data_IF_342858149504
#
_entry.id   IF_342858149504
#
_cell.length_a   1.000
_cell.length_b   1.000
_cell.length_c   1.000
_cell.angle_alpha   90.00
_cell.angle_beta   90.00
_cell.angle_gamma   90.00
#
_symmetry.space_group_name_H-M   'P 1'
#
loop_
_entity.id
_entity.type
_entity.pdbx_description
1 polymer ?
#
# COMPACT_ATOMS: atom_id res chain seq x y z
N UNK A 1 -37.10 -29.05 11.10
CA UNK A 1 -35.90 -28.34 10.24
C UNK A 1 -34.82 -29.46 10.26
N UNK A 2 -34.52 -29.92 9.37
CA UNK A 2 -33.08 -30.44 9.62
C UNK A 2 -31.66 -30.10 9.97
N UNK A 3 -30.93 -30.32 10.81
CA UNK A 3 -29.32 -29.69 11.06
C UNK A 3 -28.57 -29.08 9.41
N UNK A 4 -29.07 -29.60 8.78
CA UNK A 4 -28.41 -28.76 7.78
C UNK A 4 -28.65 -27.49 7.02
N UNK A 5 -29.92 -27.11 8.01
CA UNK A 5 -31.11 -26.06 7.51
C UNK A 5 -30.35 -25.22 8.40
N UNK A 6 -30.31 -25.29 9.54
CA UNK A 6 -29.72 -24.55 10.67
C UNK A 6 -28.47 -24.21 10.48
N UNK A 7 -27.47 -25.26 10.09
CA UNK A 7 -26.37 -24.63 9.86
C UNK A 7 -26.35 -24.11 8.49
N UNK A 8 -26.93 -23.75 7.39
CA UNK A 8 -27.04 -22.82 6.50
C UNK A 8 -27.39 -21.43 6.85
N UNK A 9 -28.52 -21.41 7.44
CA UNK A 9 -29.28 -20.19 7.95
C UNK A 9 -27.62 -19.81 8.79
N UNK A 10 -27.29 -20.46 9.79
CA UNK A 10 -26.17 -20.10 10.63
C UNK A 10 -24.79 -19.10 9.67
N UNK A 11 -24.67 -20.27 8.75
CA UNK A 11 -23.06 -19.64 7.68
C UNK A 11 -23.89 -18.20 7.41
N UNK A 12 -24.58 -18.67 6.77
CA UNK A 12 -25.16 -17.36 5.88
C UNK A 12 -25.49 -15.43 6.84
N UNK A 13 -25.97 -15.82 7.92
CA UNK A 13 -25.72 -14.84 8.93
C UNK A 13 -24.65 -14.48 9.34
N UNK A 14 -23.58 -15.56 9.74
CA UNK A 14 -21.80 -14.47 10.05
C UNK A 14 -21.32 -14.37 8.92
N UNK A 15 -21.66 -14.95 7.03
CA UNK A 15 -21.10 -14.04 6.04
C UNK A 15 -21.69 -12.34 6.44
N UNK A 16 -23.20 -12.47 6.67
CA UNK A 16 -23.79 -10.98 6.48
C UNK A 16 -23.12 -10.08 7.23
N UNK A 17 -22.93 -10.71 8.39
CA UNK A 17 -22.36 -10.40 9.99
C UNK A 17 -20.64 -9.55 9.61
N UNK A 18 -20.15 -10.71 8.80
CA UNK A 18 -18.20 -10.13 8.23
C UNK A 18 -18.76 -9.16 7.40
N UNK A 19 -19.15 -9.36 6.20
CA UNK A 19 -19.22 -8.00 5.19
C UNK A 19 -20.35 -6.84 6.23
N UNK A 20 -21.07 -6.63 7.15
CA UNK A 20 -21.27 -5.61 7.73
C UNK A 20 -19.94 -4.95 8.54
N UNK A 21 -19.32 -5.88 9.19
CA UNK A 21 -17.84 -4.92 10.07
C UNK A 21 -17.07 -5.14 9.15
N UNK A 22 -16.92 -5.67 7.96
CA UNK A 22 -16.12 -4.93 7.17
C UNK A 22 -16.48 -3.95 5.87
N UNK A 23 -17.29 -3.96 6.03
CA UNK A 23 -18.23 -1.76 5.21
C UNK A 23 -17.86 -0.87 6.57
N UNK A 24 -18.28 -1.27 7.64
CA UNK A 24 -18.83 -0.25 8.80
C UNK A 24 -17.11 0.02 9.86
N UNK A 25 -16.43 -1.26 9.59
CA UNK A 25 -15.61 -0.83 10.42
C UNK A 25 -14.33 0.08 10.46
N UNK A 26 -13.56 0.72 10.92
CA UNK A 26 -12.51 2.19 10.96
C UNK A 26 -11.54 1.28 9.77
N UNK A 27 -10.76 1.33 9.23
CA UNK A 27 -9.19 1.59 8.57
C UNK A 27 -8.41 1.75 9.60
N UNK A 28 -8.26 1.13 10.43
CA UNK A 28 -6.80 1.10 11.00
C UNK A 28 -5.50 0.06 10.87
N UNK A 29 -4.48 0.72 10.58
CA UNK A 29 -3.44 0.08 10.31
C UNK A 29 -1.94 0.63 11.20
N UNK A 30 -0.95 -0.85 11.81
CA UNK A 30 -0.47 -0.02 12.85
C UNK A 30 0.49 0.81 12.29
N UNK A 31 0.87 0.82 11.35
CA UNK A 31 2.11 1.75 10.96
C UNK A 31 1.22 2.74 9.59
N UNK A 32 1.10 4.03 9.61
CA UNK A 32 0.55 5.23 8.35
C UNK A 32 1.63 5.13 7.50
N UNK A 33 2.77 4.37 7.71
CA UNK A 33 3.97 4.60 6.52
C UNK A 33 3.83 3.67 5.52
N UNK A 34 4.44 4.05 4.31
CA UNK A 34 4.62 2.84 3.44
C UNK A 34 6.24 3.56 2.55
N UNK A 35 6.68 2.35 2.81
CA UNK A 35 8.17 2.38 2.19
C UNK A 35 8.67 2.04 1.09
N UNK A 36 9.17 3.08 0.09
CA UNK A 36 10.13 3.17 -0.88
C UNK A 36 11.03 3.07 -0.87
N UNK A 37 12.07 1.67 -1.31
CA UNK A 37 12.94 1.54 -1.15
C UNK A 37 14.14 1.34 -2.65
N UNK A 38 15.15 2.38 -2.67
CA UNK A 38 15.56 2.71 -4.10
C UNK A 38 17.01 1.23 -3.64
N UNK A 39 17.09 0.61 -4.28
CA UNK A 39 17.58 -0.64 -4.34
C UNK A 39 19.33 -0.57 -4.40
N UNK A 40 20.06 -1.42 -4.48
CA UNK A 40 21.94 -1.13 -4.29
C UNK A 40 21.96 -1.18 -6.27
N UNK A 41 22.54 -0.39 -6.68
CA UNK A 41 22.86 -1.02 -8.41
C UNK A 41 21.59 -0.20 -8.94
N UNK A 42 20.95 1.12 -8.53
CA UNK A 42 20.19 2.26 -9.38
C UNK A 42 18.98 1.51 -10.15
N UNK A 43 18.73 2.24 -11.16
CA UNK A 43 17.32 1.73 -11.52
C UNK A 43 17.36 0.22 -12.69
N UNK A 44 18.43 0.19 -12.71
CA UNK A 44 18.82 -1.53 -13.88
C UNK A 44 18.81 -2.39 -13.02
N UNK A 45 18.66 -2.81 -11.60
CA UNK A 45 18.95 -3.66 -10.43
C UNK A 45 17.29 -4.01 -10.00
N UNK A 46 16.89 -3.28 -10.12
CA UNK A 46 15.62 -3.61 -9.01
C UNK A 46 14.84 -2.27 -9.36
N UNK A 47 13.94 -2.55 -10.30
CA UNK A 47 12.62 -1.71 -10.67
C UNK A 47 12.04 -1.52 -9.70
N UNK A 48 12.41 0.07 -9.31
CA UNK A 48 11.15 1.17 -8.33
C UNK A 48 9.96 1.38 -9.13
N UNK A 49 9.10 1.09 -8.17
CA UNK A 49 7.80 1.56 -8.59
C UNK A 49 7.46 2.73 -9.02
N UNK A 50 6.41 3.27 -10.57
CA UNK A 50 6.43 4.29 -11.24
C UNK A 50 5.21 5.11 -10.47
N UNK A 51 4.32 3.94 -9.43
CA UNK A 51 3.47 4.61 -8.93
C UNK A 51 3.28 4.13 -7.99
N UNK A 52 2.66 4.78 -6.45
CA UNK A 52 2.60 4.73 -5.38
C UNK A 52 1.67 5.53 -4.67
N UNK A 53 0.55 3.92 -4.32
CA UNK A 53 -0.87 4.78 -3.64
C UNK A 53 -0.60 4.93 -2.30
N UNK A 54 -1.56 6.23 -1.59
CA UNK A 54 -1.59 6.56 -0.56
C UNK A 54 -2.86 6.61 -0.22
N UNK A 55 -3.20 6.84 1.00
CA UNK A 55 -4.21 7.24 1.54
C UNK A 55 -4.68 7.86 2.58
N UNK A 56 -5.14 9.34 3.10
CA UNK A 56 -4.98 9.82 3.65
C UNK A 56 -5.49 9.05 5.31
N UNK A 57 -4.86 9.54 6.42
CA UNK A 57 -5.96 8.71 7.81
C UNK A 57 -5.14 7.30 8.26
N UNK A 58 -4.77 6.96 6.54
CA UNK A 58 -4.40 5.84 6.68
C UNK A 58 -3.09 4.94 7.04
N UNK A 59 -2.75 5.11 5.34
CA UNK A 59 -1.35 5.43 4.81
C UNK A 59 -0.99 6.52 4.09
N UNK A 60 -0.53 7.30 4.53
CA UNK A 60 -0.51 8.71 4.48
C UNK A 60 1.00 9.31 4.46
N UNK A 61 2.01 8.87 4.67
CA UNK A 61 3.22 8.88 5.21
C UNK A 61 4.62 7.76 3.92
N UNK A 62 5.07 8.67 3.05
CA UNK A 62 5.97 7.76 2.72
C UNK A 62 7.25 7.89 3.14
N UNK A 63 8.15 6.55 3.57
CA UNK A 63 9.72 6.78 3.79
C UNK A 63 10.38 6.02 2.29
N UNK A 64 10.85 7.14 2.65
CA UNK A 64 12.12 6.82 1.23
C UNK A 64 13.05 6.41 1.72
N UNK A 65 13.24 5.17 1.57
CA UNK A 65 15.02 4.17 2.14
C UNK A 65 15.90 4.50 1.17
N UNK A 66 17.10 4.82 1.58
CA UNK A 66 18.33 4.73 -0.05
C UNK A 66 18.93 3.48 0.80
N UNK A 67 18.79 2.05 -0.10
CA UNK A 67 20.13 1.26 0.35
C UNK A 67 21.23 1.01 -0.60
N UNK A 68 21.16 1.62 -2.00
CA UNK A 68 22.09 2.02 -2.57
C UNK A 68 23.47 2.61 -2.00
N UNK A 69 24.17 2.65 -2.68
CA UNK A 69 25.61 3.13 -1.73
C UNK A 69 25.61 4.67 -2.64
N UNK A 70 25.23 4.76 -3.54
CA UNK A 70 24.84 6.16 -4.21
C UNK A 70 23.52 7.19 -3.71
N UNK A 71 23.60 8.39 -4.00
CA UNK A 71 22.63 9.41 -2.86
C UNK A 71 21.95 9.09 -4.23
N UNK A 72 20.55 9.31 -3.81
CA UNK A 72 19.37 9.90 -5.17
C UNK A 72 18.95 10.83 -4.38
N UNK A 73 17.77 11.51 -5.82
CA UNK A 73 17.03 12.34 -5.68
C UNK A 73 15.54 12.09 -5.88
N UNK A 74 14.89 12.73 -5.15
CA UNK A 74 13.42 12.11 -5.16
C UNK A 74 12.79 13.85 -5.07
N UNK A 75 12.31 14.05 -6.07
CA UNK A 75 11.85 15.74 -6.31
C UNK A 75 12.82 16.71 -5.88
N UNK A 76 12.42 17.42 -4.71
CA UNK A 76 13.74 18.21 -3.74
C UNK A 76 14.49 17.80 -3.12
N UNK A 77 13.78 16.48 -2.73
CA UNK A 77 15.20 15.70 -1.44
C UNK A 77 16.30 14.45 -1.91
N UNK A 78 16.98 15.26 -1.61
CA UNK A 78 18.05 14.24 -1.66
C UNK A 78 18.58 13.05 -0.65
N UNK A 79 18.56 12.13 -0.58
CA UNK A 79 18.22 10.78 -0.21
C UNK A 79 19.84 10.39 -0.01
N UNK A 80 20.50 10.49 1.12
CA UNK A 80 21.69 9.91 0.96
C UNK A 80 21.95 8.41 1.64
N UNK A 81 23.21 7.34 0.91
CA UNK A 81 23.03 5.97 1.35
C UNK A 81 22.97 5.56 2.99
N UNK A 82 21.83 4.50 2.61
CA UNK A 82 21.24 4.24 4.15
C UNK A 82 20.33 5.36 4.77
N UNK A 83 20.30 6.40 4.46
CA UNK A 83 19.54 6.99 4.92
C UNK A 83 17.75 6.95 4.54
N UNK A 84 17.02 7.26 5.66
CA UNK A 84 15.89 7.32 5.72
C UNK A 84 15.29 8.67 5.86
N UNK A 85 13.59 9.15 4.76
CA UNK A 85 13.44 10.44 4.59
C UNK A 85 11.96 10.01 4.78
N UNK A 86 11.24 10.79 5.92
CA UNK A 86 10.02 10.57 6.26
C UNK A 86 9.22 11.56 5.35
N UNK A 87 8.23 11.79 4.19
CA UNK A 87 7.15 12.49 3.59
C UNK A 87 6.17 12.21 4.02
N UNK A 88 5.60 13.25 4.31
CA UNK A 88 4.17 13.22 5.25
C UNK A 88 3.27 13.58 4.20
N UNK A 89 1.76 13.44 4.11
CA UNK A 89 0.87 13.80 3.41
C UNK A 89 -0.44 14.07 3.45
N UNK A 90 -1.03 15.10 3.65
CA UNK A 90 -1.80 15.77 4.35
C UNK A 90 -3.26 16.28 3.15
N UNK A 91 -2.77 16.00 2.13
CA UNK A 91 -4.29 16.78 1.07
C UNK A 91 -3.99 15.07 -0.20
N UNK A 92 -5.25 15.13 -0.56
CA UNK A 92 -5.57 14.11 -1.77
C UNK A 92 -5.59 14.50 -2.96
N UNK A 93 -4.86 14.00 -3.54
CA UNK A 93 -4.22 14.49 -5.53
C UNK A 93 -2.75 13.51 -5.41
N UNK A 94 -2.82 13.81 -7.09
CA UNK A 94 -1.68 13.26 -7.78
C UNK A 94 -0.19 13.96 -7.63
N UNK A 95 0.94 13.25 -7.40
CA UNK A 95 2.15 14.28 -6.70
C UNK A 95 3.32 13.51 -7.69
N UNK A 96 3.91 14.47 -9.17
CA UNK A 96 4.76 13.93 -9.84
C UNK A 96 6.18 14.33 -9.15
N UNK A 97 7.08 13.54 -9.04
CA UNK A 97 8.39 13.35 -8.78
C UNK A 97 8.99 13.23 -9.23
N UNK A 98 10.03 14.21 -9.61
CA UNK A 98 11.18 13.09 -10.82
C UNK A 98 12.37 12.37 -9.72
N UNK A 99 12.73 11.23 -9.90
CA UNK A 99 13.07 10.65 -9.09
C UNK A 99 14.79 9.66 -9.77
N UNK A 100 15.57 9.71 -9.67
CA UNK A 100 16.86 9.31 -11.05
C UNK A 100 16.50 7.41 -10.45
N UNK A 101 16.29 7.34 -9.47
CA UNK A 101 16.17 5.51 -9.37
C UNK A 101 15.32 4.85 -9.75
N UNK A 102 14.36 5.58 -10.86
CA UNK A 102 13.45 5.26 -11.86
C UNK A 102 13.93 4.98 -12.84
N UNK A 103 13.63 3.95 -13.68
CA UNK A 103 13.26 3.73 -14.90
C UNK A 103 12.99 4.77 -16.30
N UNK A 104 11.88 5.43 -15.42
CA UNK A 104 11.03 6.70 -15.99
C UNK A 104 11.59 7.82 -15.51
N UNK A 105 12.52 7.79 -14.51
CA UNK A 105 13.07 9.21 -14.00
C UNK A 105 11.48 10.14 -12.90
N UNK A 106 10.54 9.29 -13.38
CA UNK A 106 9.41 10.03 -12.34
C UNK A 106 8.51 8.96 -11.15
N UNK A 107 8.18 9.29 -10.38
CA UNK A 107 7.39 8.59 -9.77
C UNK A 107 6.57 9.31 -8.98
N UNK A 108 4.80 8.84 -9.57
CA UNK A 108 4.05 9.46 -9.39
C UNK A 108 3.27 8.89 -8.17
N UNK A 109 2.79 10.19 -6.80
CA UNK A 109 1.98 9.57 -6.05
C UNK A 109 0.67 9.84 -5.75
N UNK A 110 -0.30 8.98 -5.78
CA UNK A 110 -1.55 8.94 -5.67
C UNK A 110 -1.79 9.14 -4.18
N UNK A 111 -2.20 10.02 -3.71
CA UNK A 111 -3.01 10.30 -2.14
C UNK A 111 -4.33 10.46 -2.63
N UNK A 112 -5.31 9.60 -2.20
CA UNK A 112 -6.70 9.28 -2.47
C UNK A 112 -7.50 9.32 -0.43
N UNK A 113 -8.54 10.54 -0.54
CA UNK A 113 -9.02 10.27 0.88
C UNK A 113 -9.57 9.24 1.20
N UNK A 114 -9.65 8.52 2.32
CA UNK A 114 -10.17 7.85 3.15
C UNK A 114 -11.60 7.79 2.50
N UNK A 115 -12.26 6.08 2.26
CA UNK A 115 -13.60 5.96 1.90
C UNK A 115 -14.66 5.89 2.90
N UNK A 116 -15.72 6.70 2.23
CA UNK A 116 -16.45 6.62 3.13
C UNK A 116 -17.08 5.02 3.41
N UNK A 117 -17.56 4.91 5.10
CA UNK A 117 -18.56 3.47 5.61
C UNK A 117 -19.24 3.21 4.52
N UNK A 118 -19.58 1.44 4.45
CA UNK A 118 -20.38 1.30 3.29
C UNK A 118 -19.39 0.60 2.30
N UNK A 119 -20.20 0.06 1.09
CA UNK A 119 -19.88 -0.27 -0.13
C UNK A 119 -18.15 0.33 -0.90
N UNK A 120 -17.87 1.35 -0.25
CA UNK A 120 -16.87 1.99 -0.67
C UNK A 120 -15.38 1.65 0.25
N UNK A 121 -16.12 1.39 1.30
CA UNK A 121 -15.13 1.14 2.34
C UNK A 121 -14.49 -0.44 1.99
N UNK A 122 -15.55 -1.13 1.83
CA UNK A 122 -15.88 -2.93 1.44
C UNK A 122 -15.46 -2.76 -0.18
N UNK A 123 -15.23 -2.25 -0.97
CA UNK A 123 -14.21 -2.51 -2.10
C UNK A 123 -13.22 -2.08 -2.05
N UNK A 124 -12.43 -0.77 -1.12
CA UNK A 124 -11.06 -0.51 -0.96
C UNK A 124 -10.71 -1.60 -0.10
N UNK A 125 -11.37 -2.02 0.86
CA UNK A 125 -10.64 -3.61 1.46
C UNK A 125 -10.32 -5.07 0.74
N UNK A 126 -11.08 -4.98 -0.28
CA UNK A 126 -11.40 -6.06 -1.40
C UNK A 126 -10.02 -5.66 -2.61
N UNK A 127 -9.45 -5.10 -2.53
CA UNK A 127 -8.71 -4.41 -3.53
C UNK A 127 -6.99 -4.47 -3.09
N UNK A 128 -7.37 -3.74 -1.35
CA UNK A 128 -6.01 -3.78 -0.86
C UNK A 128 -5.51 -5.35 -0.59
N UNK A 129 -6.42 -5.93 0.06
CA UNK A 129 -6.36 -7.51 0.38
C UNK A 129 -5.93 -8.75 -1.29
N UNK A 130 -6.53 -7.79 -2.27
CA UNK A 130 -6.04 -8.73 -3.85
C UNK A 130 -4.63 -8.38 -4.19
N UNK A 131 -4.44 -6.92 -4.06
CA UNK A 131 -2.70 -6.31 -3.94
C UNK A 131 -1.83 -7.05 -2.93
N UNK A 132 -2.15 -7.38 -2.02
CA UNK A 132 -1.20 -7.38 -0.99
C UNK A 132 -0.66 -9.29 -0.80
N UNK A 133 -2.15 -9.80 -1.88
CA UNK A 133 -2.03 -11.47 -2.19
C UNK A 133 -0.93 -11.57 -3.50
N UNK A 134 -1.06 -10.26 -4.29
CA UNK A 134 -0.44 -10.27 -5.72
C UNK A 134 0.99 -10.37 -4.90
N UNK A 135 1.45 -9.20 -4.19
CA UNK A 135 2.58 -8.68 -3.64
C UNK A 135 3.29 -9.38 -2.66
N UNK A 136 2.51 -11.03 -1.94
CA UNK A 136 3.32 -11.97 -1.03
C UNK A 136 4.57 -12.58 -1.87
N UNK A 137 5.73 -12.43 -1.20
CA UNK A 137 6.83 -13.28 -2.02
C UNK A 137 6.37 -14.63 -1.91
N UNK A 138 6.12 -15.27 -3.54
CA UNK A 138 6.21 -16.94 -3.22
C UNK A 138 7.66 -17.77 -2.65
N UNK A 139 8.24 -17.47 -1.66
CA UNK A 139 9.66 -18.23 -1.44
C UNK A 139 9.17 -20.41 -1.79
N UNK A 140 9.68 -20.14 -2.93
CA UNK A 140 9.73 -21.63 -3.31
C UNK A 140 10.70 -22.31 -2.42
N UNK A 141 10.07 -23.35 -1.93
CA UNK A 141 10.89 -24.33 -0.55
C UNK A 141 12.32 -24.61 -1.38
N UNK A 142 13.03 -24.26 -0.93
CA UNK A 142 14.42 -24.46 -0.95
C UNK A 142 14.36 -26.13 -1.29
N UNK A 143 14.86 -26.27 -2.13
CA UNK A 143 15.36 -27.99 -2.50
C UNK A 143 16.96 -28.21 -1.29
#
# INVERSE_FOLDING_TARGET
MSLLHRVRWGAALLLVAVLLWAALAPLRYPTRERTLVFPPGGAGATPVPAEVRLTLGVRDVLLLHNRDTAPHVFGQVLVLPGRVFRLPFEQAGDYVYACDATLGQVVTVRVANQPDPGWARLGWRLRAFVEAVRTLPIEAPGD
#
